data_IF_702093918515
#
_entry.id   IF_702093918515
#
_cell.length_a   1.000
_cell.length_b   1.000
_cell.length_c   1.000
_cell.angle_alpha   90.00
_cell.angle_beta   90.00
_cell.angle_gamma   90.00
#
_symmetry.space_group_name_H-M   'P 1'
#
loop_
_entity.id
_entity.type
_entity.pdbx_description
1 polymer ?
#
# COMPACT_ATOMS: atom_id res chain seq x y z
N UNK A 1 27.38 6.69 -4.35
CA UNK A 1 26.77 5.77 -5.66
C UNK A 1 25.53 4.98 -5.18
N UNK A 2 24.41 5.50 -6.11
CA UNK A 2 23.13 5.42 -6.03
C UNK A 2 22.88 3.75 -6.62
N UNK A 3 23.51 2.42 -6.14
CA UNK A 3 22.34 1.12 -6.82
C UNK A 3 21.86 0.84 -5.62
N UNK A 4 20.88 0.62 -5.57
CA UNK A 4 19.62 -0.06 -4.50
C UNK A 4 18.48 -0.46 -4.84
N UNK A 5 17.89 0.93 -5.30
CA UNK A 5 16.52 0.52 -4.52
C UNK A 5 15.65 0.57 -6.07
N UNK A 6 16.09 0.88 -7.18
CA UNK A 6 15.81 0.38 -8.71
C UNK A 6 15.48 -1.16 -8.80
N UNK A 7 16.80 -1.57 -8.38
CA UNK A 7 17.47 -2.97 -8.81
C UNK A 7 16.39 -4.22 -7.79
N UNK A 8 16.21 -3.65 -6.44
CA UNK A 8 15.62 -4.44 -5.44
C UNK A 8 14.03 -4.51 -6.24
N UNK A 9 13.45 -3.20 -6.77
CA UNK A 9 12.33 -2.99 -7.23
C UNK A 9 11.73 -3.86 -8.78
N UNK A 10 12.45 -4.04 -9.58
CA UNK A 10 12.48 -4.82 -10.63
C UNK A 10 12.60 -6.63 -10.33
N UNK A 11 13.28 -6.77 -9.32
CA UNK A 11 13.09 -8.52 -8.74
C UNK A 11 12.04 -8.90 -7.83
N UNK A 12 11.02 -7.81 -7.37
CA UNK A 12 9.18 -8.06 -7.40
C UNK A 12 8.28 -8.39 -8.16
N UNK A 13 9.08 -8.67 -9.17
CA UNK A 13 8.01 -9.18 -10.16
C UNK A 13 7.49 -10.97 -9.40
N UNK A 14 5.86 -10.77 -9.26
CA UNK A 14 5.30 -11.69 -8.99
C UNK A 14 5.67 -12.79 -7.88
N UNK A 15 6.58 -12.84 -7.42
CA UNK A 15 6.95 -14.14 -5.93
C UNK A 15 5.68 -14.12 -4.82
N UNK A 16 5.10 -15.45 -4.99
CA UNK A 16 3.57 -15.27 -4.78
C UNK A 16 3.45 -15.45 -3.29
N UNK A 17 4.82 -15.72 -2.38
CA UNK A 17 4.87 -15.95 -1.31
C UNK A 17 5.20 -14.74 -0.52
N UNK A 18 4.89 -13.48 -0.44
CA UNK A 18 5.53 -12.74 0.26
C UNK A 18 4.47 -12.08 0.73
N UNK A 19 3.96 -11.53 1.95
CA UNK A 19 2.97 -10.61 2.37
C UNK A 19 1.74 -11.20 2.53
N UNK A 20 0.38 -10.46 2.25
CA UNK A 20 -0.85 -10.87 2.17
C UNK A 20 -0.86 -11.44 0.95
N UNK A 21 -0.94 -12.69 0.91
CA UNK A 21 -0.86 -13.99 -0.13
C UNK A 21 -1.54 -12.78 -1.38
N UNK A 22 -0.44 -12.86 -2.78
CA UNK A 22 -1.01 -12.46 -4.17
C UNK A 22 -2.42 -13.68 -4.47
N UNK A 23 -2.70 -14.80 -3.88
CA UNK A 23 -3.44 -15.95 -4.11
C UNK A 23 -4.65 -15.41 -3.95
N UNK A 24 -5.09 -14.02 -3.21
CA UNK A 24 -5.98 -13.33 -2.86
C UNK A 24 -6.34 -12.84 -4.48
N UNK A 25 -5.55 -12.32 -5.08
CA UNK A 25 -5.90 -11.50 -6.54
C UNK A 25 -5.40 -12.80 -7.48
N UNK A 26 -6.56 -13.20 -8.19
CA UNK A 26 -6.19 -13.97 -9.27
C UNK A 26 -5.69 -13.19 -10.65
N UNK A 27 -5.28 -14.28 -11.57
CA UNK A 27 -4.59 -13.67 -12.59
C UNK A 27 -5.22 -12.31 -13.51
N UNK A 28 -6.32 -12.93 -13.69
CA UNK A 28 -8.13 -12.32 -14.34
C UNK A 28 -8.07 -11.17 -13.78
N UNK A 29 -7.77 -10.81 -12.08
CA UNK A 29 -7.80 -9.84 -11.76
C UNK A 29 -6.99 -8.60 -11.99
N UNK A 30 -5.27 -8.88 -11.86
CA UNK A 30 -4.57 -8.25 -12.21
C UNK A 30 -4.33 -7.95 -13.58
N UNK A 31 -4.93 -8.56 -14.48
CA UNK A 31 -4.77 -8.25 -15.74
C UNK A 31 -6.00 -7.50 -16.10
N UNK A 32 -7.19 -7.20 -15.48
CA UNK A 32 -8.34 -6.28 -15.54
C UNK A 32 -7.29 -4.76 -15.22
N UNK A 33 -8.11 -3.84 -16.10
CA UNK A 33 -7.99 -2.48 -15.88
C UNK A 33 -8.27 -1.44 -14.69
N UNK A 34 -7.57 -0.88 -13.86
CA UNK A 34 -8.02 -0.26 -12.82
C UNK A 34 -9.76 0.22 -13.11
N UNK A 35 -9.75 0.94 -14.01
CA UNK A 35 -11.00 1.44 -14.60
C UNK A 35 -12.26 0.17 -14.32
N UNK A 36 -11.76 -0.55 -14.89
CA UNK A 36 -12.32 -1.72 -14.87
C UNK A 36 -13.14 -2.43 -13.62
N UNK A 37 -12.26 -2.19 -12.78
CA UNK A 37 -12.55 -2.25 -11.19
C UNK A 37 -13.05 -1.46 -10.42
N UNK A 38 -13.15 -0.46 -11.06
CA UNK A 38 -14.57 1.07 -9.89
C UNK A 38 -15.97 0.78 -10.50
N UNK A 39 -16.49 0.29 -10.05
CA UNK A 39 -17.80 -0.04 -10.26
C UNK A 39 -18.20 1.85 -10.68
N UNK A 40 -18.29 2.55 -9.64
CA UNK A 40 -18.77 4.03 -9.84
C UNK A 40 -18.23 4.50 -10.50
N UNK A 41 -18.75 5.35 -11.39
CA UNK A 41 -18.17 6.10 -12.69
C UNK A 41 -18.17 7.25 -12.00
N UNK A 42 -18.58 7.97 -10.72
CA UNK A 42 -18.41 8.99 -10.21
C UNK A 42 -16.97 9.33 -9.80
N UNK A 43 -16.64 8.10 -8.92
CA UNK A 43 -14.83 8.21 -8.56
C UNK A 43 -14.01 8.46 -10.18
N UNK A 44 -14.58 7.50 -11.02
CA UNK A 44 -13.70 7.80 -12.24
C UNK A 44 -13.53 9.07 -12.87
N UNK A 45 -14.73 9.74 -13.21
CA UNK A 45 -14.64 11.24 -13.19
C UNK A 45 -14.05 12.03 -12.14
N UNK A 46 -13.95 11.60 -10.71
CA UNK A 46 -13.52 12.32 -9.57
C UNK A 46 -12.18 12.34 -9.48
N UNK A 47 -11.55 11.03 -9.94
CA UNK A 47 -10.09 10.75 -10.13
C UNK A 47 -9.43 11.96 -11.27
N UNK A 48 -10.15 12.03 -12.92
CA UNK A 48 -10.03 12.65 -13.54
C UNK A 48 -9.53 14.06 -13.28
N UNK A 49 -10.21 14.44 -12.77
CA UNK A 49 -10.31 16.09 -12.65
C UNK A 49 -9.17 16.41 -11.61
N UNK A 50 -8.80 15.80 -10.79
CA UNK A 50 -8.04 15.89 -9.52
C UNK A 50 -6.64 15.73 -10.05
N UNK A 51 -6.31 14.18 -10.90
CA UNK A 51 -4.68 14.81 -11.50
C UNK A 51 -4.59 13.77 -12.75
N UNK A 52 -3.44 14.36 -13.11
CA UNK A 52 -2.97 14.10 -14.76
C UNK A 52 -2.46 11.80 -14.55
N UNK A 53 -1.95 11.98 -13.28
CA UNK A 53 -1.83 10.47 -13.12
C UNK A 53 -2.69 9.37 -13.43
N UNK A 54 -3.78 10.19 -12.76
CA UNK A 54 -4.94 8.73 -12.99
C UNK A 54 -5.41 8.66 -14.41
N UNK A 55 -5.05 9.54 -15.54
CA UNK A 55 -5.24 9.72 -16.76
C UNK A 55 -4.77 8.62 -17.42
N UNK A 56 -3.04 8.06 -17.08
CA UNK A 56 -2.84 7.23 -17.36
C UNK A 56 -3.08 5.64 -16.68
N UNK A 57 -2.65 6.10 -15.54
CA UNK A 57 -3.08 4.49 -13.99
C UNK A 57 -4.59 3.86 -14.30
N UNK A 58 -5.38 4.58 -14.87
CA UNK A 58 -6.55 4.10 -14.50
C UNK A 58 -6.78 3.11 -15.93
N UNK A 59 -6.12 3.56 -16.90
CA UNK A 59 -6.23 2.27 -17.98
C UNK A 59 -4.86 1.12 -18.28
N UNK A 60 -3.87 1.32 -17.12
CA UNK A 60 -3.36 0.18 -17.12
C UNK A 60 -4.10 -0.89 -16.25
N UNK A 61 -2.95 -2.26 -16.12
CA UNK A 61 -3.77 -3.20 -16.18
C UNK A 61 -3.29 -3.25 -14.12
N UNK A 62 -3.92 -3.64 -13.46
CA UNK A 62 -3.90 -3.69 -11.78
C UNK A 62 -2.55 -3.84 -11.72
N UNK A 63 -2.15 -5.35 -12.37
CA UNK A 63 -0.72 -6.13 -12.02
C UNK A 63 0.68 -4.55 -12.78
N UNK A 64 0.01 -4.40 -13.29
CA UNK A 64 1.33 -2.58 -14.24
C UNK A 64 1.39 -1.49 -13.20
N UNK A 65 0.62 -1.30 -12.17
CA UNK A 65 0.60 -0.44 -11.45
C UNK A 65 2.26 -0.10 -10.89
N UNK A 66 2.54 0.72 -11.24
CA UNK A 66 3.87 1.09 -9.79
C UNK A 66 3.87 1.53 -8.58
N UNK A 67 4.16 1.79 -8.19
CA UNK A 67 4.42 2.09 -6.35
C UNK A 67 3.83 3.64 -6.24
N UNK A 68 3.78 4.47 -6.95
CA UNK A 68 3.53 5.95 -7.22
C UNK A 68 2.23 5.39 -7.18
N UNK A 69 1.81 5.08 -8.21
CA UNK A 69 0.36 4.91 -8.59
C UNK A 69 -0.15 4.50 -7.66
N UNK A 70 0.03 2.62 -6.92
CA UNK A 70 -0.73 2.38 -5.74
C UNK A 70 -0.70 3.46 -4.85
N UNK A 71 0.37 4.29 -4.06
CA UNK A 71 0.38 4.83 -3.43
C UNK A 71 -0.99 6.28 -3.47
N UNK A 72 -1.12 6.34 -4.40
CA UNK A 72 -2.13 7.17 -4.94
C UNK A 72 -3.47 7.01 -4.81
N UNK A 73 -3.69 5.47 -5.12
CA UNK A 73 -5.08 5.33 -4.74
C UNK A 73 -5.16 4.98 -3.16
N UNK A 74 -4.02 4.62 -2.51
CA UNK A 74 -3.95 4.17 -1.15
C UNK A 74 -4.46 5.71 -0.39
N UNK A 75 -4.16 6.49 -0.82
CA UNK A 75 -3.93 7.96 -0.79
C UNK A 75 -5.37 8.61 -0.59
N UNK A 76 -6.15 8.30 -1.56
CA UNK A 76 -7.63 8.40 -1.65
C UNK A 76 -8.55 7.32 -0.92
N UNK A 77 -7.81 6.35 -0.85
CA UNK A 77 -8.87 4.81 -0.17
C UNK A 77 -9.59 4.51 -1.22
N UNK A 78 -9.03 4.15 -2.19
CA UNK A 78 -9.98 3.51 -3.37
C UNK A 78 -9.38 2.05 -4.04
N UNK A 79 -10.24 1.08 -4.02
CA UNK A 79 -9.50 -0.31 -4.69
C UNK A 79 -8.79 -1.23 -3.32
N UNK A 80 -9.04 -0.68 -1.76
CA UNK A 80 -8.17 -1.09 -0.97
C UNK A 80 -7.89 -2.83 -0.95
N UNK A 81 -9.09 -3.05 -1.12
CA UNK A 81 -8.92 -5.03 -1.83
C UNK A 81 -7.92 -5.18 -2.09
N UNK A 82 -7.55 -4.13 -3.33
CA UNK A 82 -6.71 -4.81 -4.38
C UNK A 82 -4.95 -4.11 -4.06
N UNK A 83 -5.06 -2.38 -3.72
CA UNK A 83 -4.01 -1.83 -3.53
C UNK A 83 -3.33 -2.30 -1.91
N UNK A 84 -4.26 -2.91 -0.72
CA UNK A 84 -3.50 -3.65 0.25
C UNK A 84 -2.34 -4.95 0.00
N UNK A 85 -3.41 -5.93 -0.40
CA UNK A 85 -2.46 -7.15 -0.63
C UNK A 85 -1.46 -6.52 -2.37
N UNK A 86 -0.98 -5.85 -3.06
CA UNK A 86 -0.14 -5.12 -3.49
C UNK A 86 0.94 -4.52 -2.95
N UNK A 87 0.36 -3.00 -1.87
CA UNK A 87 1.95 -2.62 -1.25
C UNK A 87 1.98 -3.82 -0.24
N UNK A 88 1.65 -4.26 0.72
CA UNK A 88 1.81 -5.27 1.66
C UNK A 88 3.29 -5.97 1.28
N UNK A 89 3.20 -6.21 -0.24
CA UNK A 89 4.84 -7.09 0.07
C UNK A 89 5.86 -6.18 -0.04
N UNK A 90 6.01 -4.83 -0.73
CA UNK A 90 6.58 -3.56 -0.89
C UNK A 90 7.30 -3.52 1.04
N UNK A 91 5.94 -3.69 1.71
CA UNK A 91 6.46 -3.04 3.16
C UNK A 91 7.07 -4.10 4.16
N UNK A 92 6.46 -5.31 3.60
CA UNK A 92 7.31 -6.74 4.97
C UNK A 92 8.71 -6.88 4.22
N UNK A 93 9.20 -6.14 2.81
CA UNK A 93 10.69 -6.34 2.85
C UNK A 93 10.93 -4.78 3.13
N UNK A 94 10.50 -3.66 2.79
CA UNK A 94 10.81 -2.58 3.40
C UNK A 94 9.78 -1.90 4.12
N UNK A 95 9.73 -2.12 5.67
CA UNK A 95 8.85 -1.27 6.81
C UNK A 95 8.53 0.04 6.49
N UNK A 96 9.59 0.82 6.21
CA UNK A 96 9.57 2.01 6.39
C UNK A 96 10.01 2.83 4.90
N UNK A 97 9.67 1.70 3.54
CA UNK A 97 9.61 2.37 2.46
C UNK A 97 9.15 3.89 2.46
N UNK A 98 9.83 4.59 2.25
CA UNK A 98 9.87 6.13 1.86
C UNK A 98 8.41 6.55 0.70
N UNK A 99 7.74 6.96 1.54
CA UNK A 99 6.84 7.90 0.21
C UNK A 99 7.19 9.35 -0.18
N UNK A 100 6.16 10.24 -0.65
CA UNK A 100 6.48 11.35 -1.39
C UNK A 100 7.27 12.22 -0.27
N UNK A 101 7.09 12.19 0.53
CA UNK A 101 7.37 13.12 2.21
C UNK A 101 8.15 12.32 3.41
N UNK A 102 7.88 11.52 3.76
CA UNK A 102 8.72 11.05 4.76
C UNK A 102 8.89 9.33 4.55
N UNK A 103 9.62 8.73 5.23
CA UNK A 103 9.83 7.64 5.91
C UNK A 103 8.41 6.58 6.63
N UNK A 104 7.71 5.25 6.18
CA UNK A 104 6.94 4.86 6.85
C UNK A 104 5.60 5.68 6.62
N UNK A 105 5.71 6.59 5.50
CA UNK A 105 4.55 6.92 5.30
C UNK A 105 2.87 6.21 4.21
N UNK A 106 3.73 4.98 3.93
CA UNK A 106 2.95 4.21 3.64
C UNK A 106 2.44 3.18 4.66
N UNK A 107 3.26 2.97 5.67
CA UNK A 107 2.09 2.52 7.23
C UNK A 107 1.80 2.92 7.84
N UNK A 108 1.63 4.51 7.83
CA UNK A 108 0.66 5.74 8.01
C UNK A 108 -0.39 5.88 7.58
N UNK A 109 -0.64 5.44 6.54
CA UNK A 109 -1.93 5.64 4.85
C UNK A 109 -2.66 4.48 5.83
N UNK A 110 -1.79 3.55 5.80
CA UNK A 110 -2.71 2.13 6.04
C UNK A 110 -3.29 2.32 7.27
N UNK A 111 -2.62 2.50 8.51
CA UNK A 111 -3.54 2.68 9.66
C UNK A 111 -4.46 3.53 10.02
N UNK A 112 -4.40 4.59 8.80
CA UNK A 112 -5.68 5.35 8.90
C UNK A 112 -6.97 5.37 7.95
N UNK A 113 -6.23 3.79 7.66
CA UNK A 113 -7.76 3.14 6.36
C UNK A 113 -9.24 2.75 7.82
N UNK A 114 -10.32 2.64 7.52
CA UNK A 114 -11.75 3.21 8.00
C UNK A 114 -11.95 1.48 8.86
N UNK A 115 -12.08 1.57 10.17
CA UNK A 115 -12.35 0.76 10.97
C UNK A 115 -13.29 -0.48 10.64
N UNK A 116 -14.09 -0.08 9.54
CA UNK A 116 -14.96 -0.98 9.30
C UNK A 116 -14.11 -1.69 7.98
N UNK A 117 -13.51 -1.04 7.12
CA UNK A 117 -12.53 -2.11 6.17
C UNK A 117 -11.84 -2.99 6.82
N UNK A 118 -11.02 -2.37 7.76
CA UNK A 118 -10.32 -3.72 8.91
C UNK A 118 -10.90 -4.62 9.18
N UNK A 119 -12.07 -4.38 9.94
CA UNK A 119 -13.13 -5.12 10.51
C UNK A 119 -13.63 -6.79 9.83
N UNK A 120 -13.59 -5.70 8.36
CA UNK A 120 -14.10 -6.86 7.26
C UNK A 120 -12.46 -7.58 7.50
N UNK A 121 -11.02 -7.24 7.46
CA UNK A 121 -9.77 -7.65 7.01
C UNK A 121 -8.90 -7.82 8.10
N UNK A 122 -9.76 -8.04 9.18
CA UNK A 122 -8.87 -8.62 9.98
C UNK A 122 -7.48 -8.98 10.06
N UNK A 123 -7.68 -9.77 9.72
CA UNK A 123 -5.84 -11.00 9.18
C UNK A 123 -5.08 -10.11 8.32
N UNK A 124 -5.87 -9.37 7.42
CA UNK A 124 -4.79 -8.12 6.28
C UNK A 124 -4.03 -7.18 7.83
N UNK A 125 -4.85 -6.74 8.78
CA UNK A 125 -4.83 -5.70 10.17
C UNK A 125 -3.83 -5.81 10.85
N UNK A 126 -3.69 -7.43 11.23
CA UNK A 126 -2.62 -8.00 12.43
C UNK A 126 -1.49 -7.93 11.64
N UNK A 127 -1.67 -8.34 9.86
CA UNK A 127 -0.19 -8.76 9.44
C UNK A 127 0.62 -7.32 9.44
N UNK A 128 -0.25 -6.33 9.67
CA UNK A 128 0.63 -4.86 9.44
C UNK A 128 0.75 -4.26 10.96
N UNK A 129 0.20 -4.35 11.69
CA UNK A 129 0.61 -4.65 13.46
C UNK A 129 1.74 -5.45 13.34
N UNK A 130 2.08 -6.30 13.32
CA UNK A 130 3.32 -7.27 13.34
C UNK A 130 4.47 -6.63 12.75
N UNK A 131 4.52 -5.85 11.94
CA UNK A 131 5.37 -5.07 10.91
C UNK A 131 5.35 -4.26 11.71
N UNK A 132 4.56 -3.38 11.87
CA UNK A 132 4.49 -2.31 13.17
C UNK A 132 5.09 -2.42 14.57
N UNK A 133 5.16 -3.63 15.27
CA UNK A 133 5.83 -3.95 16.08
C UNK A 133 7.10 -3.95 15.96
N UNK A 134 7.61 -4.75 14.64
CA UNK A 134 8.98 -5.49 14.35
C UNK A 134 9.49 -3.52 14.23
N UNK A 135 8.89 -2.67 13.18
CA UNK A 135 9.45 -1.24 13.27
C UNK A 135 9.98 -0.69 14.22
N UNK A 136 8.88 -0.40 15.37
CA UNK A 136 9.13 0.05 16.31
C UNK A 136 10.50 -0.70 17.94
N UNK A 137 10.13 -1.74 17.57
CA UNK A 137 11.74 -2.59 18.36
C UNK A 137 12.77 -2.13 17.49
N UNK A 138 13.11 -2.70 16.33
CA UNK A 138 14.44 -2.44 15.83
C UNK A 138 14.84 -1.63 15.25
N UNK A 139 14.06 -0.13 14.92
CA UNK A 139 14.30 1.10 13.89
C UNK A 139 14.43 2.01 14.97
N UNK A 140 15.96 2.42 15.05
CA UNK A 140 16.63 4.00 15.99
C UNK A 140 15.65 5.24 15.69
N UNK A 141 15.33 5.81 16.35
CA UNK A 141 14.54 7.10 16.81
C UNK A 141 14.77 8.22 15.64
N UNK A 142 15.64 8.07 15.04
CA UNK A 142 16.03 9.23 14.19
C UNK A 142 15.18 8.37 12.62
N UNK A 143 15.20 7.39 12.62
CA UNK A 143 15.16 7.49 10.95
C UNK A 143 12.89 6.94 10.80
N UNK A 144 12.26 7.30 12.17
CA UNK A 144 11.27 6.94 11.82
C UNK A 144 10.38 8.69 12.30
N UNK A 145 10.00 8.82 11.29
CA UNK A 145 8.90 10.07 11.25
C UNK A 145 7.87 9.90 12.76
N UNK A 146 8.25 11.27 13.48
CA UNK A 146 7.50 11.75 14.68
C UNK A 146 5.77 10.83 14.46
N UNK A 147 5.59 11.59 13.70
CA UNK A 147 3.72 10.98 13.31
C UNK A 147 3.59 9.97 12.88
N UNK A 148 4.48 9.40 12.48
CA UNK A 148 3.89 7.76 12.31
C UNK A 148 4.24 6.93 13.50
N UNK A 149 5.34 7.21 14.02
CA UNK A 149 5.66 6.83 15.27
C UNK A 149 4.25 6.80 16.69
N UNK A 150 3.94 7.59 16.52
CA UNK A 150 2.88 8.37 17.63
C UNK A 150 1.71 7.18 16.93
N UNK A 151 1.37 7.14 15.71
CA UNK A 151 0.40 6.27 15.19
C UNK A 151 0.38 5.08 15.45
N UNK A 152 1.64 4.36 15.00
CA UNK A 152 1.85 3.12 15.50
C UNK A 152 1.66 2.74 16.54
N UNK A 153 2.03 3.43 17.64
CA UNK A 153 1.82 3.08 18.84
C UNK A 153 0.92 3.22 19.27
N UNK A 154 0.46 4.12 19.20
CA UNK A 154 -1.09 4.28 19.39
C UNK A 154 -2.26 2.70 19.03
N UNK A 155 -2.10 2.63 17.84
CA UNK A 155 -2.45 1.43 16.74
C UNK A 155 -2.35 0.17 17.50
N UNK A 156 -0.49 0.02 18.23
CA UNK A 156 -0.48 -1.66 18.60
C UNK A 156 -0.80 -1.26 20.02
N UNK A 157 -1.01 -0.06 21.11
CA UNK A 157 -1.77 -0.35 21.99
C UNK A 157 -3.33 -0.82 21.85
N UNK A 158 -4.15 -0.33 20.96
CA UNK A 158 -5.08 -0.59 20.92
C UNK A 158 -5.78 -2.08 20.53
N UNK A 159 -4.66 -2.68 19.92
CA UNK A 159 -4.87 -4.24 19.44
C UNK A 159 -4.64 -4.86 20.19
#
# INVERSE_FOLDING_TARGET
MNVGYRELFKNIELRTDIGIGLETLTKKILETTVRDLISDKKIIEHLLEYRSTYSVSLNKKLGELNRIEIYEYLREFILLEYMIPLISRYIELWPLMPGPFFYGEFLFIIFRIDENFWNGHRHWYSFFIDIAKDVLNNCETEELDERVRKLIISVCESY
#
